data_IF_097644139158
#
_entry.id   IF_097644139158
#
_cell.length_a   1.000
_cell.length_b   1.000
_cell.length_c   1.000
_cell.angle_alpha   90.00
_cell.angle_beta   90.00
_cell.angle_gamma   90.00
#
_symmetry.space_group_name_H-M   'P 1'
#
loop_
_entity.id
_entity.type
_entity.pdbx_description
1 polymer ?
#
# COMPACT_ATOMS: atom_id res chain seq x y z
N UNK A 1 -12.22 -12.62 6.64
CA UNK A 1 -11.74 -11.65 7.09
C UNK A 1 -10.39 -11.88 7.97
N UNK A 2 -11.38 -12.20 9.10
CA UNK A 2 -10.93 -12.28 10.76
C UNK A 2 -9.62 -13.43 11.07
N UNK A 3 -9.40 -14.58 10.23
CA UNK A 3 -8.28 -15.74 10.57
C UNK A 3 -7.37 -15.33 9.55
N UNK A 4 -7.03 -14.19 8.67
CA UNK A 4 -5.83 -13.83 8.23
C UNK A 4 -5.23 -12.93 9.34
N UNK A 5 -5.96 -12.09 10.34
CA UNK A 5 -5.90 -11.16 11.49
C UNK A 5 -5.32 -11.84 12.64
N UNK A 6 -6.22 -12.79 13.24
CA UNK A 6 -5.50 -13.71 13.91
C UNK A 6 -4.04 -14.78 13.71
N UNK A 7 -4.11 -15.45 12.69
CA UNK A 7 -3.08 -15.96 12.01
C UNK A 7 -1.70 -14.96 12.18
N UNK A 8 -1.74 -13.53 11.70
CA UNK A 8 -0.44 -12.57 11.98
C UNK A 8 -0.24 -11.98 13.20
N UNK A 9 -1.59 -12.14 13.93
CA UNK A 9 -1.50 -11.87 15.75
C UNK A 9 -0.58 -13.08 16.15
N UNK A 10 -0.98 -14.34 15.61
CA UNK A 10 -0.19 -15.05 16.15
C UNK A 10 1.06 -15.74 16.18
N UNK A 11 1.29 -15.25 14.90
CA UNK A 11 2.95 -15.11 14.91
C UNK A 11 3.55 -14.14 15.29
N UNK A 12 3.00 -13.40 15.58
CA UNK A 12 3.83 -12.06 16.20
C UNK A 12 4.04 -12.19 17.34
N UNK A 13 3.03 -12.99 18.16
CA UNK A 13 3.11 -12.80 19.94
C UNK A 13 3.94 -14.43 19.82
N UNK A 14 4.13 -15.13 18.94
CA UNK A 14 5.32 -16.32 19.24
C UNK A 14 6.10 -15.75 19.04
N UNK A 15 6.36 -14.74 17.85
CA UNK A 15 7.77 -14.45 18.09
C UNK A 15 8.97 -13.66 18.96
N UNK A 16 7.55 -12.82 19.75
CA UNK A 16 7.73 -11.77 20.88
C UNK A 16 8.00 -12.85 22.08
N UNK A 17 7.28 -14.23 22.51
CA UNK A 17 7.35 -15.67 23.30
C UNK A 17 8.89 -16.51 23.14
N UNK A 18 8.97 -16.13 22.05
CA UNK A 18 10.59 -16.91 21.34
C UNK A 18 11.84 -15.65 21.89
N UNK A 19 10.81 -14.34 21.65
CA UNK A 19 12.44 -13.35 22.27
C UNK A 19 12.21 -13.51 23.72
N UNK A 20 11.55 -13.41 24.10
CA UNK A 20 11.17 -13.24 25.79
C UNK A 20 11.55 -14.45 26.67
N UNK A 21 12.20 -15.46 26.11
CA UNK A 21 13.29 -16.32 27.02
C UNK A 21 14.61 -15.94 26.50
N UNK A 22 15.21 -15.16 26.18
CA UNK A 22 16.04 -14.77 25.58
C UNK A 22 16.18 -13.01 26.20
N UNK A 23 15.64 -12.42 26.89
CA UNK A 23 15.67 -10.99 27.30
C UNK A 23 15.45 -10.77 28.87
N UNK A 24 15.89 -9.87 29.45
CA UNK A 24 15.37 -9.39 30.91
C UNK A 24 13.47 -9.22 31.34
N UNK A 25 13.39 -8.26 29.83
CA UNK A 25 12.37 -7.71 30.16
C UNK A 25 11.00 -7.84 28.72
N UNK A 26 9.88 -7.79 28.71
CA UNK A 26 9.08 -8.12 27.85
C UNK A 26 9.33 -6.84 26.41
N UNK A 27 9.69 -5.28 27.08
CA UNK A 27 10.23 -4.07 26.25
C UNK A 27 11.06 -4.82 24.95
N UNK A 28 11.94 -5.43 25.96
CA UNK A 28 13.65 -6.31 25.25
C UNK A 28 12.99 -6.68 24.17
N UNK A 29 12.12 -7.95 24.68
CA UNK A 29 11.96 -8.63 23.80
C UNK A 29 10.92 -8.51 22.23
N UNK A 30 10.66 -7.07 22.26
CA UNK A 30 9.81 -6.52 20.79
C UNK A 30 11.31 -6.39 20.39
N UNK A 31 11.47 -6.69 18.91
CA UNK A 31 12.53 -6.67 17.93
C UNK A 31 12.46 -5.08 17.81
N UNK A 32 13.56 -4.53 17.64
CA UNK A 32 13.80 -3.18 16.97
C UNK A 32 12.94 -2.76 15.85
N UNK A 33 12.15 -1.36 15.93
CA UNK A 33 11.70 -0.85 14.82
C UNK A 33 10.09 -1.57 15.17
N UNK A 34 10.07 -2.69 15.26
CA UNK A 34 8.10 -3.00 15.95
C UNK A 34 7.61 -2.76 16.84
N UNK A 35 8.31 -1.27 18.06
CA UNK A 35 7.10 -1.33 18.96
C UNK A 35 5.94 -0.35 18.31
N UNK A 36 5.68 -0.02 17.46
CA UNK A 36 4.65 0.58 16.89
C UNK A 36 3.64 -0.50 16.03
N UNK A 37 4.19 -1.54 16.13
CA UNK A 37 3.63 -2.89 15.29
C UNK A 37 2.81 -3.32 16.45
N UNK A 38 3.56 -3.48 17.58
CA UNK A 38 2.96 -4.86 18.47
C UNK A 38 1.56 -3.54 19.50
N UNK A 39 2.10 -1.74 19.22
CA UNK A 39 0.71 -1.10 19.95
C UNK A 39 -0.36 -1.11 18.41
N UNK A 40 0.30 -1.43 17.49
CA UNK A 40 -1.13 -1.39 16.49
C UNK A 40 -2.14 -2.41 16.20
N UNK A 41 -1.36 -4.01 17.04
CA UNK A 41 -1.93 -4.91 17.30
C UNK A 41 -3.03 -5.05 18.57
N UNK A 42 -2.16 -4.57 19.47
CA UNK A 42 -3.27 -4.53 21.10
C UNK A 42 -4.36 -3.32 20.24
N UNK A 43 -4.46 -1.93 19.99
CA UNK A 43 -5.20 -1.09 19.04
C UNK A 43 -6.26 -2.04 18.07
N UNK A 44 -6.07 -3.11 16.91
CA UNK A 44 -6.44 -3.47 16.19
C UNK A 44 -7.84 -4.44 17.10
N UNK A 45 -7.49 -5.20 18.26
CA UNK A 45 -8.12 -6.02 19.18
C UNK A 45 -9.51 -4.51 19.58
N UNK A 46 -8.56 -3.99 20.56
CA UNK A 46 -9.55 -2.99 20.58
C UNK A 46 -10.92 -2.10 19.82
N UNK A 47 -10.21 -1.67 18.46
CA UNK A 47 -10.76 -1.08 17.57
C UNK A 47 -11.69 -2.48 17.03
N UNK A 48 -11.79 -3.53 16.96
CA UNK A 48 -12.64 -4.41 16.87
C UNK A 48 -13.72 -4.76 17.89
N UNK A 49 -13.51 -4.58 19.12
CA UNK A 49 -14.66 -4.80 19.90
C UNK A 49 -15.10 -3.57 20.12
N UNK A 50 -14.63 -2.09 19.83
CA UNK A 50 -15.31 -0.85 19.58
C UNK A 50 -16.43 -0.77 18.51
N UNK A 51 -15.61 -1.18 17.10
CA UNK A 51 -16.58 -1.67 15.62
C UNK A 51 -17.82 -2.70 16.14
N UNK A 52 -17.71 -3.45 16.98
CA UNK A 52 -18.95 -4.62 17.32
C UNK A 52 -20.07 -3.90 18.15
N UNK A 53 -19.04 -2.87 19.23
CA UNK A 53 -20.08 -2.24 20.07
C UNK A 53 -20.60 -0.73 19.23
N UNK A 54 -20.38 -0.20 18.56
CA UNK A 54 -20.75 0.84 17.80
C UNK A 54 -21.78 0.23 17.02
N UNK A 55 -21.72 -1.14 16.40
CA UNK A 55 -22.41 -1.41 15.58
C UNK A 55 -23.98 -1.73 16.28
N UNK A 56 -23.60 -2.35 17.53
CA UNK A 56 -24.84 -2.93 18.44
C UNK A 56 -25.79 -1.86 18.59
N UNK A 57 -24.88 -0.19 19.50
CA UNK A 57 -25.97 1.20 19.74
C UNK A 57 -26.15 1.67 18.76
N UNK A 58 -25.34 1.74 17.43
CA UNK A 58 -26.10 2.45 16.60
C UNK A 58 -26.69 1.96 14.68
N UNK A 59 -26.86 0.72 14.78
CA UNK A 59 -27.23 -0.14 13.88
C UNK A 59 -25.96 -0.38 13.09
N UNK A 60 -26.03 -1.23 11.98
CA UNK A 60 -25.32 -1.18 10.67
C UNK A 60 -26.06 -0.10 9.91
N UNK A 61 -25.20 0.95 9.78
CA UNK A 61 -24.71 1.65 8.44
C UNK A 61 -26.27 2.26 8.22
N UNK A 62 -26.84 3.21 9.42
CA UNK A 62 -28.28 3.21 9.43
C UNK A 62 -27.88 5.27 9.06
N UNK A 63 -26.56 5.74 9.12
CA UNK A 63 -26.57 7.55 8.53
C UNK A 63 -25.32 7.65 8.17
N UNK A 64 -24.18 7.13 8.37
CA UNK A 64 -22.89 7.27 7.97
C UNK A 64 -22.63 6.56 7.41
N UNK A 65 -21.89 6.51 6.17
CA UNK A 65 -20.85 5.35 5.65
C UNK A 65 -20.07 4.61 6.73
N UNK A 66 -19.96 3.50 6.46
CA UNK A 66 -18.95 2.81 7.06
C UNK A 66 -17.12 3.52 7.15
N UNK A 67 -16.70 3.93 6.09
CA UNK A 67 -15.53 4.87 6.10
C UNK A 67 -15.59 6.26 7.29
N UNK A 68 -16.84 6.40 8.20
CA UNK A 68 -16.60 7.33 8.96
C UNK A 68 -17.08 7.23 10.48
N UNK A 69 -16.88 5.44 10.87
CA UNK A 69 -17.01 5.04 11.91
C UNK A 69 -15.72 5.37 12.58
N UNK A 70 -15.56 6.25 13.92
CA UNK A 70 -13.83 6.09 14.55
C UNK A 70 -13.30 4.66 14.64
N UNK A 71 -13.89 3.60 14.55
CA UNK A 71 -13.24 1.99 14.91
C UNK A 71 -12.74 2.03 13.13
N UNK A 72 -13.22 2.31 12.08
CA UNK A 72 -12.54 2.17 11.15
C UNK A 72 -11.41 2.85 10.46
N UNK A 73 -11.70 4.04 10.99
CA UNK A 73 -10.45 5.04 10.64
C UNK A 73 -9.16 4.63 11.56
N UNK A 74 -9.54 4.20 12.89
CA UNK A 74 -8.43 3.66 13.62
C UNK A 74 -7.88 2.68 13.28
N UNK A 75 -8.80 1.68 13.01
CA UNK A 75 -8.12 0.48 12.28
C UNK A 75 -7.26 0.44 10.99
N UNK A 76 -7.69 1.41 10.23
CA UNK A 76 -6.93 1.75 9.00
C UNK A 76 -5.49 2.01 9.37
N UNK A 77 -5.25 3.17 10.27
CA UNK A 77 -4.53 3.75 10.91
C UNK A 77 -3.31 2.21 11.77
N UNK A 78 -3.96 1.51 12.11
CA UNK A 78 -3.18 0.27 12.52
C UNK A 78 -3.28 -1.11 11.71
N UNK A 79 -3.61 -1.18 10.83
CA UNK A 79 -3.11 -2.31 9.55
C UNK A 79 -2.10 -1.07 8.80
N UNK A 80 -2.18 -0.03 8.35
CA UNK A 80 -0.96 0.89 8.23
C UNK A 80 0.22 0.35 9.00
N UNK A 81 0.00 1.00 9.92
CA UNK A 81 1.03 0.52 11.07
C UNK A 81 1.84 -0.83 10.83
N UNK A 82 0.76 -1.63 10.74
CA UNK A 82 1.51 -3.26 10.65
C UNK A 82 2.03 -3.43 9.65
N UNK A 83 1.66 -3.12 8.10
CA UNK A 83 2.06 -3.34 6.76
C UNK A 83 3.57 -2.72 7.05
N UNK A 84 3.33 -1.43 7.10
CA UNK A 84 4.84 -0.72 7.16
C UNK A 84 5.73 -1.01 8.32
N UNK A 85 5.50 -1.98 9.23
CA UNK A 85 6.26 -2.54 10.40
C UNK A 85 7.88 -3.00 9.56
N UNK A 86 8.39 -3.88 8.78
CA UNK A 86 9.35 -4.63 8.09
C UNK A 86 9.86 -2.77 7.42
N UNK A 87 9.21 -2.29 7.09
CA UNK A 87 10.09 -1.05 6.40
C UNK A 87 10.60 -0.31 7.44
N UNK A 88 9.76 0.31 7.99
CA UNK A 88 10.02 1.16 9.86
C UNK A 88 11.33 0.33 10.19
N UNK A 89 11.33 -0.98 10.15
CA UNK A 89 12.32 -1.88 11.16
C UNK A 89 13.50 -1.51 10.37
N UNK A 90 13.65 -1.93 9.12
CA UNK A 90 14.98 -1.76 7.96
C UNK A 90 15.34 -0.27 8.06
N UNK A 91 14.57 0.75 8.22
CA UNK A 91 15.04 2.40 8.31
C UNK A 91 15.58 2.59 9.95
N UNK A 92 15.33 2.31 10.96
CA UNK A 92 15.41 2.52 12.08
C UNK A 92 16.76 1.52 12.19
N UNK A 93 16.61 0.58 12.09
CA UNK A 93 17.95 -0.32 11.68
C UNK A 93 18.95 0.18 10.85
N UNK A 94 18.83 0.84 9.62
CA UNK A 94 19.92 1.51 8.92
C UNK A 94 20.96 -0.12 8.11
N UNK A 95 19.61 -1.35 7.59
CA UNK A 95 19.62 -1.81 7.02
C UNK A 95 19.17 -2.03 5.90
N UNK A 96 20.14 -2.08 4.86
CA UNK A 96 20.71 -2.28 3.44
C UNK A 96 19.72 -3.55 2.53
N UNK A 97 19.00 -3.44 2.04
CA UNK A 97 18.51 -4.77 1.45
C UNK A 97 19.90 -5.50 0.70
N UNK A 98 20.00 -6.37 0.79
CA UNK A 98 20.96 -7.10 0.02
C UNK A 98 20.39 -8.24 -0.85
N UNK A 99 19.74 -8.99 -0.01
CA UNK A 99 19.57 -10.42 -0.93
C UNK A 99 17.95 -10.13 -1.55
N UNK A 100 17.91 -11.08 -2.40
CA UNK A 100 16.39 -11.03 -3.29
C UNK A 100 15.35 -10.93 -2.41
N UNK A 101 15.68 -11.83 -0.99
CA UNK A 101 14.57 -12.06 -0.21
C UNK A 101 14.13 -10.78 0.59
N UNK A 102 15.18 -10.27 0.76
CA UNK A 102 14.95 -8.81 1.79
C UNK A 102 14.18 -7.23 0.04
N UNK A 103 14.83 -7.44 -1.02
CA UNK A 103 14.00 -6.81 -1.65
C UNK A 103 12.55 -7.78 -2.14
N UNK A 104 12.10 -8.60 -2.18
CA UNK A 104 10.80 -9.15 -2.36
C UNK A 104 9.82 -8.68 -0.94
N UNK A 105 10.53 -8.43 0.23
CA UNK A 105 9.87 -8.40 1.49
C UNK A 105 9.78 -6.71 1.76
N UNK A 106 10.14 -5.89 1.00
CA UNK A 106 10.13 -4.61 0.46
C UNK A 106 8.96 -4.21 -0.22
N UNK A 107 9.27 -5.30 -1.44
CA UNK A 107 8.12 -4.96 -2.81
C UNK A 107 6.88 -5.57 -2.23
N UNK A 108 6.83 -6.31 -1.43
CA UNK A 108 5.56 -6.73 -0.75
C UNK A 108 4.96 -5.94 0.26
N UNK A 109 5.49 -5.36 1.15
CA UNK A 109 5.33 -4.17 1.85
C UNK A 109 4.71 -3.14 1.41
N UNK A 110 5.72 -2.73 0.14
CA UNK A 110 4.95 -1.39 -0.84
C UNK A 110 3.35 -2.19 -1.08
N UNK A 111 3.80 -3.41 -1.99
CA UNK A 111 2.34 -3.78 -2.87
C UNK A 111 1.72 -3.85 -1.86
N UNK A 112 1.49 -4.62 -0.50
CA UNK A 112 0.01 -4.41 0.50
C UNK A 112 0.03 -2.90 0.68
N UNK A 113 0.59 -1.77 0.99
CA UNK A 113 0.44 -0.36 1.64
C UNK A 113 -0.25 0.25 0.63
N UNK A 114 0.31 -0.07 -0.82
CA UNK A 114 -0.42 0.68 -1.86
C UNK A 114 -2.13 -0.01 -2.60
N UNK A 115 -1.74 -1.02 -2.23
CA UNK A 115 -3.33 -2.41 -2.00
C UNK A 115 -4.53 -1.44 -1.26
N UNK A 116 -4.01 -1.39 0.31
CA UNK A 116 -4.39 -0.64 1.14
C UNK A 116 -5.08 0.59 0.96
N UNK A 117 -3.96 1.60 0.09
CA UNK A 117 -4.52 3.16 -0.19
C UNK A 117 -5.42 3.22 -1.37
N UNK A 118 -5.35 2.43 -2.40
CA UNK A 118 -5.73 2.29 -3.48
C UNK A 118 -7.28 1.84 -3.28
N UNK A 119 -7.54 1.11 -2.40
CA UNK A 119 -8.77 0.24 -1.90
C UNK A 119 -9.81 0.95 -1.10
N UNK A 120 -8.79 2.04 0.17
CA UNK A 120 -9.94 3.22 0.50
C UNK A 120 -10.13 3.91 -0.05
N UNK A 121 -9.59 4.35 -1.80
CA UNK A 121 -9.73 5.42 -2.63
C UNK A 121 -10.42 4.91 -3.47
N UNK A 122 -11.03 3.34 -3.78
CA UNK A 122 -12.03 2.91 -4.60
C UNK A 122 -12.78 3.55 -5.24
N UNK A 123 -14.00 4.29 -4.67
CA UNK A 123 -15.08 5.12 -5.47
C UNK A 123 -14.19 5.67 -6.78
N UNK A 124 -12.85 6.39 -6.17
CA UNK A 124 -12.16 6.98 -7.38
C UNK A 124 -11.24 6.44 -8.37
N UNK A 125 -10.78 4.61 -7.76
CA UNK A 125 -9.61 4.32 -8.40
C UNK A 125 -10.16 3.38 -9.37
N UNK A 126 -9.18 3.85 -10.71
CA UNK A 126 -9.21 3.08 -11.77
C UNK A 126 -8.99 1.49 -11.78
N UNK A 127 -8.62 1.03 -10.70
CA UNK A 127 -8.17 -0.71 -10.05
C UNK A 127 -9.84 -1.20 -9.96
N UNK A 128 -10.63 -0.46 -9.56
CA UNK A 128 -12.17 -0.99 -9.69
C UNK A 128 -12.82 -0.38 -10.27
N UNK A 129 -13.20 0.95 -10.84
CA UNK A 129 -14.17 1.50 -11.87
C UNK A 129 -13.29 2.18 -13.11
N UNK A 130 -13.45 1.86 -14.23
CA UNK A 130 -13.49 2.75 -15.32
C UNK A 130 -13.98 4.14 -15.74
N UNK A 131 -14.01 5.11 -15.08
CA UNK A 131 -15.12 5.83 -15.02
C UNK A 131 -14.26 6.90 -16.58
N UNK A 132 -13.49 7.09 -16.69
CA UNK A 132 -12.75 7.72 -17.99
C UNK A 132 -13.03 7.16 -19.20
N UNK A 133 -13.89 5.69 -19.32
CA UNK A 133 -14.19 5.24 -20.50
C UNK A 133 -16.01 4.82 -20.93
N UNK A 134 -16.12 4.68 -19.29
CA UNK A 134 -18.28 4.84 -19.68
C UNK A 134 -18.55 6.09 -18.91
N UNK A 135 -17.52 7.37 -18.86
CA UNK A 135 -18.67 8.31 -18.23
C UNK A 135 -19.37 9.25 -19.64
N UNK A 136 -20.47 9.63 -19.71
CA UNK A 136 -20.59 10.35 -21.08
C UNK A 136 -19.75 11.60 -20.55
N UNK A 137 -19.47 12.11 -21.74
CA UNK A 137 -19.04 13.94 -21.94
C UNK A 137 -20.07 14.81 -21.57
N UNK A 138 -21.32 14.63 -21.22
CA UNK A 138 -22.56 15.34 -20.60
C UNK A 138 -22.38 15.61 -18.97
N UNK A 139 -21.65 14.58 -18.73
CA UNK A 139 -21.67 14.40 -16.62
C UNK A 139 -20.49 15.20 -16.24
N UNK A 140 -20.31 16.03 -15.93
CA UNK A 140 -19.27 16.75 -15.29
C UNK A 140 -18.53 16.36 -13.85
N UNK A 141 -19.18 15.98 -12.93
CA UNK A 141 -19.06 14.72 -11.80
C UNK A 141 -18.42 13.77 -11.90
N UNK A 142 -18.86 12.75 -13.02
CA UNK A 142 -17.76 11.65 -13.29
C UNK A 142 -16.69 11.77 -13.40
N UNK A 143 -16.45 12.82 -14.76
CA UNK A 143 -15.04 13.01 -15.25
C UNK A 143 -14.32 13.63 -14.14
N UNK A 144 -14.48 14.89 -13.29
CA UNK A 144 -13.77 14.74 -12.11
C UNK A 144 -13.56 13.94 -11.35
N UNK A 145 -14.33 12.97 -10.86
CA UNK A 145 -14.24 11.72 -10.17
C UNK A 145 -12.84 10.98 -10.76
N UNK A 146 -13.11 10.52 -11.97
CA UNK A 146 -11.88 9.55 -13.26
C UNK A 146 -10.77 10.12 -12.83
N UNK A 147 -10.40 11.71 -13.50
CA UNK A 147 -9.26 12.74 -13.33
C UNK A 147 -9.09 13.08 -12.43
N UNK A 148 -9.60 13.43 -11.04
CA UNK A 148 -9.13 13.18 -9.37
C UNK A 148 -8.04 11.92 -9.03
N UNK A 149 -9.72 10.66 -9.73
CA UNK A 149 -8.78 9.35 -8.80
C UNK A 149 -7.66 9.10 -9.99
N UNK A 150 -7.39 9.19 -10.97
CA UNK A 150 -5.99 8.85 -11.89
C UNK A 150 -5.13 9.81 -11.12
N UNK A 151 -5.33 11.03 -10.67
CA UNK A 151 -4.32 11.92 -10.63
C UNK A 151 -3.66 11.55 -8.87
N UNK A 152 -4.90 11.17 -8.08
CA UNK A 152 -4.50 11.05 -6.77
C UNK A 152 -3.28 9.58 -6.80
N UNK A 153 -3.96 8.62 -7.52
CA UNK A 153 -3.56 7.76 -6.88
C UNK A 153 -1.95 7.50 -7.98
N UNK A 154 -1.92 8.59 -8.91
CA UNK A 154 -0.46 8.74 -9.50
C UNK A 154 0.51 9.49 -8.64
N UNK A 155 -0.05 10.68 -7.94
CA UNK A 155 0.42 11.36 -7.09
C UNK A 155 1.46 10.13 -5.80
N UNK A 156 0.23 9.46 -5.26
CA UNK A 156 0.79 8.97 -4.12
C UNK A 156 1.89 7.88 -4.48
N UNK A 157 1.67 7.36 -5.66
CA UNK A 157 2.61 6.43 -6.21
C UNK A 157 3.94 6.98 -6.12
N UNK A 158 3.99 7.85 -7.16
CA UNK A 158 5.25 8.98 -7.33
C UNK A 158 6.07 9.06 -5.75
N UNK A 159 5.00 9.91 -5.03
CA UNK A 159 5.37 10.14 -4.47
C UNK A 159 6.45 9.12 -2.72
N UNK A 160 5.73 7.59 -2.88
CA UNK A 160 6.13 6.90 -2.50
C UNK A 160 7.37 6.19 -3.06
N UNK A 161 7.39 5.94 -4.30
CA UNK A 161 8.89 5.82 -5.21
C UNK A 161 9.65 6.44 -4.47
N UNK A 162 9.49 7.88 -4.79
CA UNK A 162 10.55 8.95 -5.23
C UNK A 162 10.76 8.49 -3.15
N UNK A 163 10.12 8.53 -2.03
CA UNK A 163 10.63 8.82 -0.51
C UNK A 163 11.49 7.27 -0.47
N UNK A 164 10.90 6.23 -0.69
CA UNK A 164 11.92 5.16 -1.04
C UNK A 164 13.07 4.74 -1.53
N UNK A 165 13.41 5.67 -2.72
CA UNK A 165 14.22 5.39 -3.61
C UNK A 165 15.45 6.46 -2.91
N UNK A 166 15.07 7.33 -1.89
CA UNK A 166 16.30 8.08 -1.02
C UNK A 166 16.94 7.17 -0.02
N UNK A 167 16.18 5.72 0.08
CA UNK A 167 17.06 5.32 1.37
C UNK A 167 17.51 4.37 1.21
N UNK A 168 16.96 3.07 -0.61
CA UNK A 168 17.72 2.40 -1.00
C UNK A 168 17.67 2.11 -2.25
N UNK A 169 18.32 1.47 -2.95
CA UNK A 169 18.41 1.30 -4.24
C UNK A 169 17.62 0.38 -4.83
N UNK A 170 16.89 0.66 -5.60
CA UNK A 170 15.46 -0.53 -5.94
C UNK A 170 16.63 -1.83 -7.35
N UNK A 171 15.73 -2.47 -7.00
CA UNK A 171 15.93 -3.48 -8.42
C UNK A 171 14.81 -3.72 -9.17
N UNK A 172 14.99 -3.71 -10.82
CA UNK A 172 14.28 -3.78 -12.15
C UNK A 172 13.34 -5.08 -11.44
N UNK A 173 12.23 -4.74 -11.99
CA UNK A 173 11.26 -5.60 -11.96
C UNK A 173 10.08 -5.24 -10.18
N UNK A 174 10.62 -4.73 -9.47
CA UNK A 174 10.25 -4.20 -8.28
C UNK A 174 8.35 -3.10 -9.15
N UNK A 175 8.84 -2.46 -9.94
CA UNK A 175 7.37 -1.74 -9.89
C UNK A 175 6.48 -2.55 -10.58
N UNK A 176 7.11 -3.27 -11.48
CA UNK A 176 6.19 -4.35 -12.35
C UNK A 176 5.19 -5.64 -11.31
N UNK A 177 6.08 -5.98 -10.37
CA UNK A 177 5.52 -6.68 -9.65
C UNK A 177 4.62 -5.92 -8.56
N UNK A 178 5.09 -4.71 -7.91
CA UNK A 178 3.76 -4.04 -7.36
C UNK A 178 2.92 -3.71 -7.75
N UNK A 179 2.87 -2.78 -8.94
CA UNK A 179 1.46 -2.49 -9.91
C UNK A 179 0.33 -3.84 -10.35
N UNK A 180 1.39 -4.70 -11.12
CA UNK A 180 0.52 -5.80 -11.19
C UNK A 180 -0.03 -6.54 -10.24
N UNK A 181 0.58 -6.67 -8.77
CA UNK A 181 -0.13 -7.22 -7.79
C UNK A 181 -1.30 -6.22 -7.10
N UNK A 182 -1.32 -5.24 -6.99
CA UNK A 182 -1.62 -4.46 -7.11
C UNK A 182 -3.53 -4.59 -7.38
N UNK A 183 -3.14 -4.39 -9.29
CA UNK A 183 -4.16 -4.73 -10.24
C UNK A 183 -4.62 -6.22 -9.59
N UNK A 184 -3.77 -6.89 -9.67
CA UNK A 184 -4.48 -8.39 -9.29
C UNK A 184 -6.06 -8.45 -7.96
N UNK A 185 -5.06 -7.75 -7.27
CA UNK A 185 -5.96 -7.86 -5.95
C UNK A 185 -7.01 -6.78 -5.80
N UNK A 186 -7.22 -6.17 -6.88
CA UNK A 186 -8.33 -4.65 -7.13
C UNK A 186 -9.18 -5.25 -8.14
N UNK A 187 -8.79 -6.21 -9.36
CA UNK A 187 -9.34 -6.05 -10.16
C UNK A 187 -10.33 -7.36 -10.06
N UNK A 188 -10.15 -7.74 -8.89
CA UNK A 188 -11.74 -8.83 -8.20
C UNK A 188 -12.47 -8.18 -7.73
N UNK A 189 -12.42 -7.14 -7.12
CA UNK A 189 -13.38 -5.70 -6.80
C UNK A 189 -14.28 -5.15 -7.78
N UNK A 190 -13.91 -4.73 -8.86
CA UNK A 190 -14.07 -4.40 -10.09
C UNK A 190 -14.43 -5.42 -11.09
N UNK A 191 -14.52 -6.74 -11.03
CA UNK A 191 -14.32 -7.32 -12.34
C UNK A 191 -13.05 -6.87 -13.32
N UNK A 192 -12.44 -6.48 -13.36
CA UNK A 192 -11.64 -5.53 -14.40
C UNK A 192 -10.27 -6.39 -14.63
N UNK A 193 -10.40 -7.80 -15.31
CA UNK A 193 -8.91 -8.35 -15.19
C UNK A 193 -8.41 -7.66 -16.28
N UNK A 194 -8.57 -6.92 -17.49
CA UNK A 194 -8.03 -6.46 -18.47
C UNK A 194 -7.19 -5.40 -17.54
N UNK A 195 -7.30 -4.79 -16.73
CA UNK A 195 -6.63 -3.92 -16.10
C UNK A 195 -5.11 -4.84 -15.36
N UNK A 196 -5.45 -5.75 -15.63
CA UNK A 196 -3.74 -6.23 -14.60
C UNK A 196 -2.58 -6.46 -15.83
N UNK A 197 -2.88 -6.90 -17.12
CA UNK A 197 -1.84 -6.52 -17.92
C UNK A 197 -1.40 -5.17 -18.41
N UNK A 198 -2.44 -4.50 -18.49
CA UNK A 198 -2.64 -2.73 -18.17
C UNK A 198 -1.17 -2.38 -17.63
N UNK A 199 -1.51 -2.82 -16.07
CA UNK A 199 -0.42 -2.35 -15.31
C UNK A 199 0.62 -3.13 -14.42
N UNK A 200 0.85 -4.42 -15.16
CA UNK A 200 2.16 -5.05 -15.63
C UNK A 200 3.41 -4.19 -16.32
N UNK A 201 2.16 -4.39 -17.94
CA UNK A 201 2.80 -3.45 -18.93
C UNK A 201 3.52 -2.29 -18.38
N UNK A 202 2.79 -1.14 -17.61
CA UNK A 202 3.26 0.00 -16.96
C UNK A 202 4.08 -0.35 -16.11
N UNK A 203 4.29 -1.33 -15.30
CA UNK A 203 5.35 -1.34 -14.23
C UNK A 203 6.80 -1.50 -15.12
N UNK A 204 6.69 -2.19 -16.07
CA UNK A 204 7.33 -2.71 -16.47
C UNK A 204 8.21 -1.32 -17.65
N UNK A 205 7.35 -0.27 -18.01
CA UNK A 205 8.03 0.60 -18.42
C UNK A 205 8.86 1.48 -17.80
N UNK A 206 8.45 1.24 -16.33
CA UNK A 206 8.73 2.00 -14.78
C UNK A 206 10.06 1.31 -14.80
N UNK A 207 10.46 0.07 -14.48
CA UNK A 207 12.08 -0.74 -14.47
C UNK A 207 12.42 -0.34 -15.67
N UNK A 208 12.31 -0.32 -16.93
CA UNK A 208 12.70 0.08 -18.19
C UNK A 208 13.72 1.31 -17.53
N UNK A 209 12.78 2.39 -17.42
CA UNK A 209 13.19 3.52 -17.24
C UNK A 209 13.93 3.60 -15.89
N UNK A 210 13.71 3.24 -15.05
CA UNK A 210 14.74 3.46 -13.62
C UNK A 210 15.74 2.80 -14.20
N UNK A 211 16.16 1.53 -14.90
CA UNK A 211 17.69 0.86 -15.29
C UNK A 211 18.29 1.28 -16.09
N UNK A 212 17.54 2.28 -17.16
CA UNK A 212 18.59 3.60 -18.40
C UNK A 212 18.68 4.56 -17.54
N UNK A 213 17.90 4.84 -16.67
CA UNK A 213 17.82 6.36 -16.36
C UNK A 213 18.89 6.58 -14.86
N UNK A 214 18.80 5.61 -14.40
CA UNK A 214 19.34 5.25 -12.68
C UNK A 214 19.08 6.91 -11.61
N UNK A 215 17.77 7.11 -11.29
CA UNK A 215 17.35 8.20 -11.22
C UNK A 215 17.73 8.15 -9.37
N UNK A 216 18.51 9.44 -9.35
CA UNK A 216 19.56 9.68 -8.32
C UNK A 216 19.49 11.25 -7.42
N UNK A 217 19.03 11.76 -5.95
CA UNK A 217 19.14 12.93 -5.95
C UNK A 217 20.19 13.51 -6.16
N UNK A 218 21.25 13.17 -6.60
CA UNK A 218 22.43 13.99 -7.49
C UNK A 218 22.39 14.52 -9.40
N UNK A 219 21.77 13.62 -9.10
CA UNK A 219 21.14 13.46 -11.01
C UNK A 219 19.56 14.18 -11.19
N UNK A 220 19.15 15.14 -10.73
CA UNK A 220 17.88 15.81 -11.12
C UNK A 220 17.59 16.00 -11.65
N UNK A 221 17.74 16.05 -13.23
CA UNK A 221 17.08 16.15 -14.76
C UNK A 221 16.38 14.54 -14.58
N UNK A 222 17.52 13.08 -14.62
CA UNK A 222 17.17 11.94 -14.77
C UNK A 222 15.96 11.40 -13.36
N UNK A 223 16.21 12.31 -12.02
CA UNK A 223 15.16 11.85 -11.22
C UNK A 223 13.48 12.47 -11.76
N UNK A 224 13.67 13.87 -12.19
CA UNK A 224 12.38 14.33 -13.00
C UNK A 224 11.74 13.68 -14.05
N UNK A 225 12.82 13.29 -14.77
CA UNK A 225 12.33 12.55 -15.96
C UNK A 225 11.72 10.97 -15.71
N UNK A 226 12.43 10.53 -14.87
CA UNK A 226 11.56 9.05 -14.35
C UNK A 226 10.78 9.47 -13.46
N UNK A 227 10.37 10.49 -12.95
CA UNK A 227 9.19 10.81 -12.24
C UNK A 227 8.01 10.96 -13.42
N UNK A 228 8.35 11.37 -13.89
CA UNK A 228 7.27 12.30 -14.57
C UNK A 228 7.04 10.74 -15.64
N UNK A 229 7.81 9.52 -15.90
CA UNK A 229 8.18 8.28 -16.24
C UNK A 229 6.66 7.27 -15.70
N UNK A 230 6.68 7.57 -14.46
CA UNK A 230 6.38 6.74 -13.62
C UNK A 230 4.98 6.93 -12.90
N UNK A 231 4.67 8.39 -13.48
CA UNK A 231 3.50 8.65 -12.97
C UNK A 231 2.59 8.42 -14.15
N UNK A 232 2.97 8.52 -15.22
CA UNK A 232 2.40 8.26 -16.65
C UNK A 232 1.92 7.30 -17.52
N UNK A 233 3.05 6.36 -17.31
CA UNK A 233 3.26 4.93 -17.72
C UNK A 233 1.98 4.31 -18.04
N UNK A 234 1.68 4.07 -16.53
CA UNK A 234 0.57 3.12 -16.52
C UNK A 234 -0.92 3.63 -17.05
N UNK A 235 -0.99 4.50 -17.20
CA UNK A 235 -2.27 5.26 -17.54
C UNK A 235 -1.98 5.76 -19.15
N UNK A 236 -0.88 5.68 -19.32
CA UNK A 236 -0.40 5.75 -21.09
C UNK A 236 -1.04 4.52 -21.51
N UNK A 237 -0.03 3.55 -21.45
CA UNK A 237 -0.77 1.89 -21.58
C UNK A 237 -2.29 1.99 -21.35
N UNK A 238 -2.95 1.87 -20.37
CA UNK A 238 -4.42 2.32 -20.21
C UNK A 238 -5.15 2.64 -21.14
N UNK A 239 -5.04 4.12 -21.90
CA UNK A 239 -5.52 4.87 -23.33
C UNK A 239 -5.62 4.14 -24.45
N UNK A 240 -4.48 2.99 -24.51
CA UNK A 240 -3.97 2.33 -25.96
C UNK A 240 -5.25 1.20 -25.76
#
# INVERSE_FOLDING_TARGET
MYSGLVFLIGIRLTVLVINRQRSGSWREAIPQGYKLVYLALGLMVLDGLGDMTWHLLFGVEQVLDAFFSPTHLSGLICISLFITGPLYSMYVCRVTPTSWSDYFLLATAFLLLYVLIANTLQPFGIFTRTWPTITPLTFGTGQIAATSGIAIQAILFIVFVLHVSRFWTLKPGMFTYILGGVATCLSVMGQLWFIVPVFLLGGALIDLAYWYLKPSPTRVLEMRIFAAIATSAPYAVYMI
#
